data_IF_316526587335
#
_entry.id   IF_316526587335
#
_cell.length_a   1.000
_cell.length_b   1.000
_cell.length_c   1.000
_cell.angle_alpha   90.00
_cell.angle_beta   90.00
_cell.angle_gamma   90.00
#
_symmetry.space_group_name_H-M   'P 1'
#
loop_
_entity.id
_entity.type
_entity.pdbx_description
1 polymer ?
#
# COMPACT_ATOMS: atom_id res chain seq x y z
N UNK A 1 12.26 10.89 8.08
CA UNK A 1 10.79 11.13 8.80
C UNK A 1 10.33 10.96 9.86
N UNK A 2 9.93 11.24 11.12
CA UNK A 2 10.03 11.16 12.77
C UNK A 2 8.47 10.38 12.63
N UNK A 3 8.42 8.81 13.06
CA UNK A 3 7.23 8.11 13.13
C UNK A 3 6.95 8.31 14.66
N UNK A 4 5.86 8.06 15.49
CA UNK A 4 5.76 8.22 17.11
C UNK A 4 4.78 6.77 16.68
N UNK A 5 5.29 6.19 18.24
CA UNK A 5 4.95 4.52 18.67
C UNK A 5 3.41 4.92 19.08
N UNK A 6 2.45 4.08 19.32
CA UNK A 6 1.19 4.26 20.03
C UNK A 6 1.03 5.13 21.12
N UNK A 7 1.78 5.10 22.35
CA UNK A 7 1.93 5.27 23.15
C UNK A 7 2.48 7.08 23.55
N UNK A 8 3.00 7.25 22.32
CA UNK A 8 3.84 8.40 21.77
C UNK A 8 2.75 9.71 21.14
N UNK A 9 2.31 8.68 20.42
CA UNK A 9 0.84 9.71 19.50
C UNK A 9 -0.24 9.92 20.68
N UNK A 10 -0.88 8.59 21.38
CA UNK A 10 -1.67 9.59 22.31
C UNK A 10 -1.54 10.58 23.02
N UNK A 11 -0.36 10.39 23.38
CA UNK A 11 0.44 11.38 24.91
C UNK A 11 0.64 12.86 23.85
N UNK A 12 0.80 13.08 22.52
CA UNK A 12 0.66 14.25 21.69
C UNK A 12 -0.33 14.59 21.78
N UNK A 13 -1.89 14.09 21.32
CA UNK A 13 -3.39 13.79 21.12
C UNK A 13 -4.02 13.93 22.48
N UNK A 14 -3.20 13.83 24.01
CA UNK A 14 -3.81 13.84 25.07
C UNK A 14 -5.13 12.90 25.41
N UNK A 15 -5.06 11.61 24.80
CA UNK A 15 -5.72 10.55 24.90
C UNK A 15 -4.99 9.66 25.45
N UNK A 16 -6.03 8.09 25.76
CA UNK A 16 -5.43 7.37 25.98
C UNK A 16 -5.19 6.21 24.67
N UNK A 17 -4.12 5.12 25.29
CA UNK A 17 -3.65 4.32 23.76
C UNK A 17 -5.19 4.13 23.07
N UNK A 18 -5.84 3.07 24.20
CA UNK A 18 -7.14 2.91 23.15
C UNK A 18 -8.08 3.80 22.75
N UNK A 19 -8.57 4.84 23.33
CA UNK A 19 -8.62 6.10 22.78
C UNK A 19 -8.33 6.15 21.03
N UNK A 20 -6.98 6.16 21.03
CA UNK A 20 -6.18 5.96 19.54
C UNK A 20 -6.48 5.19 18.63
N UNK A 21 -6.14 4.02 19.37
CA UNK A 21 -7.05 2.92 18.54
C UNK A 21 -8.59 2.68 18.32
N UNK A 22 -9.32 3.15 18.65
CA UNK A 22 -10.94 3.51 18.81
C UNK A 22 -11.55 4.50 17.48
N UNK A 23 -10.84 5.01 17.55
CA UNK A 23 -10.34 6.18 16.40
C UNK A 23 -9.79 5.56 15.16
N UNK A 24 -9.04 4.65 14.97
CA UNK A 24 -8.63 4.18 14.10
C UNK A 24 -9.72 3.01 13.61
N UNK A 25 -10.07 2.11 14.89
CA UNK A 25 -11.37 1.35 14.15
C UNK A 25 -12.65 2.18 14.19
N UNK A 26 -12.76 3.14 14.25
CA UNK A 26 -14.83 3.77 13.59
C UNK A 26 -14.55 4.72 12.52
N UNK A 27 -13.15 5.16 12.17
CA UNK A 27 -13.08 6.37 11.88
C UNK A 27 -12.10 6.01 10.41
N UNK A 28 -11.32 4.75 10.51
CA UNK A 28 -10.10 4.25 9.87
C UNK A 28 -9.15 6.05 9.66
N UNK A 29 -8.69 6.25 10.82
CA UNK A 29 -8.04 7.24 10.99
C UNK A 29 -7.59 7.72 12.30
N UNK A 30 -6.19 8.00 12.85
CA UNK A 30 -5.09 8.31 12.05
C UNK A 30 -4.76 6.93 11.62
N UNK A 31 -3.74 6.45 10.21
CA UNK A 31 -3.70 5.25 9.84
C UNK A 31 -2.06 4.97 10.27
N UNK A 32 -1.71 3.93 11.02
CA UNK A 32 -0.47 3.72 11.39
C UNK A 32 -0.12 2.99 10.08
N UNK A 33 1.74 2.98 9.89
CA UNK A 33 2.02 2.17 9.35
C UNK A 33 2.22 0.77 10.22
N UNK A 34 2.90 -0.60 9.98
CA UNK A 34 3.22 -1.30 10.85
C UNK A 34 4.91 -1.61 10.26
N UNK A 35 5.64 -1.37 11.11
CA UNK A 35 7.01 -1.73 11.22
C UNK A 35 7.27 -3.38 11.31
N UNK A 36 8.44 -3.63 10.73
CA UNK A 36 8.40 -5.24 10.83
C UNK A 36 8.35 -6.06 12.17
N UNK A 37 8.49 -5.62 12.89
CA UNK A 37 8.09 -6.02 14.45
C UNK A 37 6.16 -5.73 14.57
N UNK A 38 5.34 -5.72 13.60
CA UNK A 38 4.39 -5.22 13.28
C UNK A 38 3.68 -4.43 14.26
N UNK A 39 4.63 -3.33 14.60
CA UNK A 39 3.95 -2.12 15.60
C UNK A 39 3.44 -1.05 15.41
N UNK A 40 2.51 -0.47 15.19
CA UNK A 40 1.58 0.47 14.73
C UNK A 40 2.78 2.12 15.19
N UNK A 41 3.15 2.66 14.06
CA UNK A 41 3.67 3.83 13.63
C UNK A 41 2.96 4.82 13.06
N UNK A 42 2.68 5.71 13.98
CA UNK A 42 2.01 7.34 13.15
C UNK A 42 3.02 7.94 13.07
N UNK A 43 2.71 8.56 12.01
CA UNK A 43 3.36 9.91 11.14
C UNK A 43 3.17 11.27 12.08
N UNK A 44 4.42 11.73 12.30
CA UNK A 44 4.61 13.19 13.66
C UNK A 44 3.55 14.25 12.66
N UNK A 45 3.90 14.56 11.65
CA UNK A 45 2.39 15.26 10.59
C UNK A 45 1.51 15.17 10.96
N UNK A 46 0.79 13.64 10.95
CA UNK A 46 -0.59 13.47 10.95
C UNK A 46 -0.90 13.48 12.00
N UNK A 47 -0.14 13.50 13.57
CA UNK A 47 -0.71 13.41 14.76
C UNK A 47 -0.91 14.83 14.98
N UNK A 48 0.41 15.55 14.54
CA UNK A 48 0.02 16.98 14.98
C UNK A 48 -0.83 18.29 13.99
N UNK A 49 -1.08 17.22 12.97
CA UNK A 49 -2.53 18.14 12.33
C UNK A 49 -3.88 18.01 13.14
N UNK A 50 -4.02 16.51 13.08
CA UNK A 50 -5.42 15.77 14.39
C UNK A 50 -5.15 16.92 15.22
N UNK A 51 -3.68 17.16 16.30
CA UNK A 51 -3.91 17.63 17.62
C UNK A 51 -4.39 19.25 17.42
N UNK A 52 -3.83 19.77 16.06
CA UNK A 52 -4.56 21.40 16.06
C UNK A 52 -5.72 21.23 15.58
N UNK A 53 -5.83 21.08 14.66
CA UNK A 53 -7.77 20.62 14.57
C UNK A 53 -8.26 19.96 15.86
N UNK A 54 -8.11 19.34 17.01
CA UNK A 54 -8.36 19.33 18.15
C UNK A 54 -8.60 20.43 19.10
N UNK A 55 -7.45 21.36 19.11
CA UNK A 55 -6.98 22.38 20.01
C UNK A 55 -7.83 23.51 19.13
N UNK A 56 -7.87 23.77 17.90
CA UNK A 56 -8.82 24.50 17.35
C UNK A 56 -10.80 24.17 17.75
N UNK A 57 -11.16 23.33 18.75
CA UNK A 57 -12.31 23.01 19.56
C UNK A 57 -12.94 22.07 18.31
N UNK A 58 -12.17 21.59 17.32
CA UNK A 58 -13.48 20.51 16.50
C UNK A 58 -13.38 18.97 17.06
N UNK A 59 -14.66 18.92 16.56
CA UNK A 59 -14.62 17.22 17.11
C UNK A 59 -13.61 16.60 16.33
N UNK A 60 -13.75 14.99 16.83
CA UNK A 60 -12.88 14.19 15.71
C UNK A 60 -13.57 13.54 14.75
N UNK A 61 -15.39 13.91 14.83
CA UNK A 61 -15.06 13.65 13.63
C UNK A 61 -15.01 15.01 12.84
N UNK A 62 -14.93 16.11 12.91
CA UNK A 62 -14.21 17.34 12.28
C UNK A 62 -13.17 17.26 11.81
N UNK A 63 -12.77 16.73 12.31
CA UNK A 63 -10.93 16.87 12.52
C UNK A 63 -10.37 16.02 11.21
N UNK A 64 -11.07 14.88 11.13
CA UNK A 64 -11.01 13.62 10.22
C UNK A 64 -11.39 14.00 8.94
N UNK A 65 -12.36 14.90 9.10
CA UNK A 65 -13.57 15.14 7.43
C UNK A 65 -12.15 16.37 6.94
N UNK A 66 -11.58 17.39 7.52
CA UNK A 66 -10.75 18.27 7.53
C UNK A 66 -9.38 17.69 6.88
N UNK A 67 -8.93 16.55 7.31
CA UNK A 67 -7.69 16.22 6.88
C UNK A 67 -8.13 15.40 5.34
N UNK A 68 -9.42 14.17 5.92
CA UNK A 68 -9.70 14.06 4.32
C UNK A 68 -9.90 15.48 3.09
N UNK A 69 -10.53 16.16 3.82
CA UNK A 69 -10.31 17.39 2.53
C UNK A 69 -8.96 17.77 1.87
N UNK A 70 -8.31 17.98 2.79
CA UNK A 70 -6.74 17.92 2.43
C UNK A 70 -6.04 17.16 1.59
N UNK A 71 -6.18 16.03 1.96
CA UNK A 71 -5.68 14.86 0.98
C UNK A 71 -6.82 14.95 -0.95
N UNK A 72 -8.02 15.22 -0.72
CA UNK A 72 -8.72 15.98 -1.65
C UNK A 72 -8.09 17.04 -2.60
N UNK A 73 -7.52 17.93 -1.74
CA UNK A 73 -6.58 19.29 -2.14
C UNK A 73 -5.77 18.74 -2.51
N UNK A 74 -4.89 18.17 -2.21
CA UNK A 74 -3.31 17.78 -2.70
C UNK A 74 -3.45 17.27 -3.84
N UNK A 75 -4.16 16.09 -3.91
CA UNK A 75 -4.71 15.49 -5.21
C UNK A 75 -5.07 16.14 -6.45
N UNK A 76 -5.93 17.57 -6.36
CA UNK A 76 -6.59 18.05 -6.66
C UNK A 76 -5.01 19.02 -7.43
N UNK A 77 -4.26 19.42 -6.57
CA UNK A 77 -3.18 20.43 -7.27
C UNK A 77 -2.42 19.47 -7.75
N UNK A 78 -1.92 18.27 -7.53
CA UNK A 78 -0.99 17.46 -8.44
C UNK A 78 -1.74 17.31 -9.87
N UNK A 79 -2.75 16.91 -9.80
CA UNK A 79 -3.78 16.47 -11.40
C UNK A 79 -3.62 18.09 -11.96
N UNK A 80 -3.71 19.17 -11.70
CA UNK A 80 -3.52 20.20 -11.55
C UNK A 80 -2.03 20.80 -13.20
N UNK A 81 -1.42 20.47 -11.56
CA UNK A 81 -0.17 20.61 -12.15
C UNK A 81 0.43 20.04 -13.41
N UNK A 82 0.04 18.23 -13.37
CA UNK A 82 0.54 17.63 -13.95
C UNK A 82 -0.39 17.62 -15.60
N UNK A 83 -1.13 18.18 -15.65
CA UNK A 83 -1.73 18.35 -16.63
C UNK A 83 -1.57 19.41 -17.45
N UNK A 84 -0.96 20.89 -16.53
CA UNK A 84 -0.35 22.23 -16.84
C UNK A 84 0.94 21.80 -17.33
N UNK A 85 1.41 20.66 -17.53
CA UNK A 85 2.94 20.61 -17.58
C UNK A 85 3.97 21.17 -16.76
N UNK A 86 3.33 21.55 -15.51
CA UNK A 86 4.52 21.99 -14.37
C UNK A 86 4.37 21.21 -13.37
N UNK A 87 5.75 20.74 -13.61
CA UNK A 87 6.08 19.78 -12.90
C UNK A 87 7.14 20.27 -12.00
N UNK A 88 7.75 20.81 -12.15
CA UNK A 88 8.39 22.18 -10.58
C UNK A 88 7.12 21.83 -9.36
N UNK A 89 5.67 22.15 -10.12
CA UNK A 89 4.62 22.82 -9.27
C UNK A 89 4.44 20.97 -8.82
N UNK A 90 4.53 20.31 -9.40
CA UNK A 90 4.05 18.75 -9.17
C UNK A 90 5.12 18.18 -8.19
N UNK A 91 6.06 18.68 -8.20
CA UNK A 91 7.46 18.20 -7.41
C UNK A 91 6.81 18.67 -6.06
N UNK A 92 6.50 20.22 -5.73
CA UNK A 92 5.66 20.83 -4.64
C UNK A 92 4.94 20.53 -3.62
N UNK A 93 3.76 19.84 -4.75
CA UNK A 93 2.34 18.97 -4.11
C UNK A 93 2.62 18.33 -3.65
N UNK A 94 3.54 17.05 -4.25
CA UNK A 94 4.19 15.82 -3.26
C UNK A 94 4.91 16.03 -2.25
N UNK A 95 6.11 16.99 -1.89
CA UNK A 95 6.19 17.93 -1.01
C UNK A 95 5.37 18.22 -0.06
N UNK A 96 4.62 18.99 -0.15
CA UNK A 96 3.44 18.85 0.92
C UNK A 96 2.88 17.77 1.02
N UNK A 97 2.55 16.98 0.34
CA UNK A 97 1.71 15.59 0.88
C UNK A 97 2.82 15.00 1.65
N UNK A 98 3.91 15.58 1.72
CA UNK A 98 4.80 14.45 2.66
C UNK A 98 5.37 15.04 3.57
N UNK A 99 4.75 16.16 4.23
CA UNK A 99 5.22 17.18 5.31
C UNK A 99 4.26 16.42 6.18
N UNK A 100 2.58 16.13 5.59
CA UNK A 100 1.86 15.74 6.54
C UNK A 100 1.82 14.10 6.59
N UNK A 101 1.86 13.45 5.43
CA UNK A 101 2.00 11.80 5.89
C UNK A 101 3.53 11.11 5.09
N UNK A 102 3.18 10.02 5.48
CA UNK A 102 4.50 9.38 5.00
C UNK A 102 4.62 9.21 3.52
N UNK A 103 5.82 8.62 3.37
CA UNK A 103 5.75 8.09 2.12
C UNK A 103 4.73 7.32 1.27
N UNK A 104 4.65 6.63 2.04
CA UNK A 104 3.54 5.08 1.33
C UNK A 104 2.21 5.96 1.21
N UNK A 105 1.76 6.38 2.59
CA UNK A 105 0.27 7.36 2.08
C UNK A 105 0.29 8.29 0.89
N UNK A 106 1.28 8.78 1.17
CA UNK A 106 1.53 10.27 0.02
C UNK A 106 1.33 9.24 -1.60
N UNK A 107 2.27 7.99 -1.85
CA UNK A 107 1.87 7.42 -3.14
C UNK A 107 0.40 7.01 -2.99
N UNK A 108 0.11 6.87 -1.83
CA UNK A 108 -1.61 5.52 -2.26
C UNK A 108 -2.13 6.77 -2.39
N UNK A 109 -2.29 7.66 -1.61
CA UNK A 109 -3.98 8.51 -1.06
C UNK A 109 -3.77 9.89 -2.45
N UNK A 110 -2.52 10.37 -2.70
CA UNK A 110 -2.55 11.30 -3.59
C UNK A 110 -1.85 10.73 -5.03
N UNK A 111 -0.40 10.67 -4.91
CA UNK A 111 0.26 10.24 -6.13
C UNK A 111 -0.81 9.05 -7.23
N UNK A 112 -0.77 8.07 -6.71
CA UNK A 112 -1.48 7.38 -7.58
C UNK A 112 -3.05 7.60 -7.75
N UNK A 113 -3.81 7.78 -7.03
CA UNK A 113 -5.31 8.62 -7.73
C UNK A 113 -4.99 9.87 -8.12
N UNK A 114 -3.96 10.91 -8.19
CA UNK A 114 -3.90 11.91 -9.28
C UNK A 114 -3.77 11.17 -10.35
N UNK A 115 -2.44 10.01 -11.09
CA UNK A 115 -2.63 8.84 -11.70
C UNK A 115 -3.74 8.90 -12.48
N UNK A 116 -4.39 7.78 -11.91
CA UNK A 116 -5.62 7.21 -12.14
C UNK A 116 -6.82 8.60 -12.91
N UNK A 117 -6.92 9.76 -12.18
CA UNK A 117 -7.84 10.79 -12.26
C UNK A 117 -7.09 11.02 -13.69
N UNK A 118 -6.16 11.35 -14.20
CA UNK A 118 -5.50 11.87 -15.14
C UNK A 118 -5.41 10.48 -16.21
N UNK A 119 -5.42 9.49 -16.52
CA UNK A 119 -5.59 8.71 -17.14
C UNK A 119 -7.21 8.54 -18.07
N UNK A 120 -7.77 8.20 -16.27
CA UNK A 120 -9.15 8.69 -17.25
C UNK A 120 -9.82 9.67 -17.62
N UNK A 121 -9.44 10.87 -17.70
CA UNK A 121 -9.79 11.79 -18.53
C UNK A 121 -9.27 12.25 -19.91
N UNK A 122 -7.63 11.49 -19.60
CA UNK A 122 -7.22 11.73 -21.09
C UNK A 122 -6.61 10.83 -22.07
N UNK A 123 -7.11 9.55 -21.15
CA UNK A 123 -6.48 8.03 -21.75
C UNK A 123 -5.25 8.26 -21.47
N UNK A 124 -4.70 6.65 -21.45
CA UNK A 124 -3.58 6.36 -21.00
C UNK A 124 -2.34 6.23 -22.43
N UNK A 125 -3.07 6.61 -23.90
CA UNK A 125 -2.60 6.74 -24.86
C UNK A 125 -2.04 7.96 -25.16
N UNK A 126 -2.17 8.69 -24.25
CA UNK A 126 -2.00 10.64 -24.88
C UNK A 126 -0.45 10.89 -23.90
N UNK A 127 -0.27 11.96 -25.05
CA UNK A 127 0.78 12.66 -24.44
C UNK A 127 0.91 13.34 -23.14
N UNK A 128 -0.40 14.02 -23.09
CA UNK A 128 -0.05 14.19 -21.15
C UNK A 128 -0.34 12.83 -20.11
N UNK A 129 -0.59 12.14 -20.77
CA UNK A 129 -0.58 11.09 -19.90
C UNK A 129 0.99 10.08 -19.73
N UNK A 130 1.88 10.32 -20.75
CA UNK A 130 2.92 9.75 -20.92
C UNK A 130 4.08 10.73 -20.18
N UNK A 131 3.46 12.04 -20.02
CA UNK A 131 4.75 13.40 -19.15
C UNK A 131 4.41 13.05 -18.07
N UNK A 132 3.14 12.51 -17.65
CA UNK A 132 2.65 12.39 -16.13
C UNK A 132 3.58 11.10 -15.52
N UNK A 133 3.07 10.11 -16.24
CA UNK A 133 3.15 8.43 -15.94
C UNK A 133 4.85 8.86 -15.76
N UNK A 134 5.85 9.27 -17.02
CA UNK A 134 7.11 9.37 -16.88
C UNK A 134 7.56 10.33 -15.80
N UNK A 135 7.18 11.35 -15.06
CA UNK A 135 7.17 12.06 -13.93
C UNK A 135 7.50 11.31 -13.03
N UNK A 136 6.12 10.60 -12.87
CA UNK A 136 5.67 9.78 -11.36
C UNK A 136 6.33 8.62 -11.22
N UNK A 137 6.90 7.79 -12.14
CA UNK A 137 7.60 6.85 -12.36
C UNK A 137 9.12 7.23 -11.90
N UNK A 138 9.81 8.17 -12.28
CA UNK A 138 11.34 8.86 -11.90
C UNK A 138 10.80 9.76 -10.48
N UNK A 139 9.46 10.08 -10.17
CA UNK A 139 9.16 10.38 -8.56
C UNK A 139 9.71 9.12 -7.35
N UNK A 140 8.82 8.09 -8.18
CA UNK A 140 8.82 6.48 -7.56
C UNK A 140 10.08 6.19 -6.98
N UNK A 141 10.84 5.77 -8.38
CA UNK A 141 12.47 5.43 -7.98
C UNK A 141 13.17 6.48 -7.50
N UNK A 142 13.44 7.72 -7.14
CA UNK A 142 14.06 8.66 -6.36
C UNK A 142 13.47 8.41 -4.69
N UNK A 143 12.32 8.38 -4.87
CA UNK A 143 12.12 7.83 -3.33
C UNK A 143 12.52 6.39 -3.04
N UNK A 144 12.37 5.51 -3.71
CA UNK A 144 13.04 3.93 -3.48
C UNK A 144 14.01 4.64 -3.31
N UNK A 145 15.58 5.23 -3.86
CA UNK A 145 16.64 5.27 -3.84
C UNK A 145 16.73 5.88 -1.85
N UNK A 146 15.57 6.74 -1.54
CA UNK A 146 16.32 7.43 -0.50
C UNK A 146 15.65 6.86 0.88
N UNK A 147 15.07 5.49 0.36
CA UNK A 147 14.76 4.45 1.18
C UNK A 147 15.96 3.80 2.19
N UNK A 148 15.38 3.14 3.27
CA UNK A 148 17.19 2.90 4.00
C UNK A 148 17.41 1.98 3.29
N UNK A 149 18.74 1.14 3.06
CA UNK A 149 19.10 -0.36 2.10
C UNK A 149 18.62 -1.12 3.10
N UNK A 150 18.21 -2.27 2.12
CA UNK A 150 17.68 -3.42 2.96
C UNK A 150 18.86 -4.68 2.52
N UNK A 151 19.66 -4.81 3.13
CA UNK A 151 20.71 -5.76 2.59
C UNK A 151 20.58 -7.12 3.11
N UNK A 152 20.09 -7.08 4.29
CA UNK A 152 19.92 -8.44 5.10
C UNK A 152 18.55 -8.83 4.81
N UNK A 153 17.12 -8.43 4.20
CA UNK A 153 15.79 -8.69 4.29
C UNK A 153 15.53 -9.82 3.44
N UNK A 154 14.55 -10.44 3.68
CA UNK A 154 14.06 -11.63 2.59
C UNK A 154 13.59 -11.17 1.52
N UNK A 155 14.00 -12.31 0.44
CA UNK A 155 14.34 -11.11 -1.28
C UNK A 155 12.72 -12.35 -1.62
N UNK A 156 12.66 -11.11 -2.75
CA UNK A 156 10.97 -11.13 -3.55
C UNK A 156 11.59 -11.27 -4.46
N UNK A 157 10.76 -12.42 -5.66
CA UNK A 157 11.50 -12.41 -6.85
C UNK A 157 9.80 -11.52 -7.39
N UNK A 158 9.67 -10.46 -8.19
CA UNK A 158 8.84 -10.26 -9.02
C UNK A 158 9.03 -10.02 -10.86
N UNK A 159 8.08 -10.55 -11.03
CA UNK A 159 7.80 -11.00 -12.65
C UNK A 159 7.09 -9.63 -12.76
N UNK A 160 7.55 -8.55 -13.88
CA UNK A 160 7.03 -7.08 -13.99
C UNK A 160 6.19 -8.07 -15.67
N UNK A 161 4.91 -7.92 -15.83
CA UNK A 161 4.01 -8.18 -16.62
C UNK A 161 3.53 -6.89 -17.37
N UNK A 162 3.98 -5.93 -17.25
CA UNK A 162 3.52 -4.57 -17.56
C UNK A 162 3.96 -4.53 -18.64
N UNK A 163 3.08 -3.87 -19.82
CA UNK A 163 3.52 -3.60 -21.15
C UNK A 163 4.85 -2.54 -21.15
N UNK A 164 4.82 -1.67 -20.86
CA UNK A 164 5.83 -1.08 -20.87
C UNK A 164 5.90 0.12 -20.05
N UNK A 165 6.44 1.34 -20.27
CA UNK A 165 6.69 2.63 -18.81
C UNK A 165 5.45 3.29 -18.86
N UNK A 166 4.44 3.30 -19.59
CA UNK A 166 3.16 4.01 -19.58
C UNK A 166 2.14 3.33 -19.49
N UNK A 167 2.19 2.01 -19.51
CA UNK A 167 1.08 1.10 -18.46
C UNK A 167 1.26 1.51 -17.29
N UNK A 168 -0.43 1.56 -16.63
CA UNK A 168 -0.72 2.26 -15.61
C UNK A 168 -0.19 1.39 -14.25
N UNK A 169 -0.19 0.24 -14.60
CA UNK A 169 0.25 -0.85 -13.77
C UNK A 169 1.95 -1.17 -13.58
N UNK A 170 2.58 -0.29 -14.16
CA UNK A 170 4.21 0.36 -14.06
C UNK A 170 4.25 1.01 -12.79
N UNK A 171 3.07 1.89 -12.36
CA UNK A 171 3.32 2.80 -11.37
C UNK A 171 3.25 1.98 -10.18
N UNK A 172 2.08 0.98 -10.42
CA UNK A 172 1.22 0.30 -9.15
C UNK A 172 2.53 -1.18 -8.40
N UNK A 173 3.60 -1.24 -9.94
CA UNK A 173 4.44 -2.32 -9.46
C UNK A 173 5.63 -1.47 -8.91
N UNK A 174 6.42 0.10 -9.26
CA UNK A 174 7.10 0.77 -8.36
C UNK A 174 6.83 1.33 -7.19
N UNK A 175 5.13 1.12 -7.22
CA UNK A 175 4.79 1.57 -5.58
C UNK A 175 5.10 0.33 -4.71
N UNK A 176 4.50 -0.82 -5.20
CA UNK A 176 4.79 -2.16 -4.37
C UNK A 176 6.04 -1.89 -4.05
N UNK A 177 7.30 -2.12 -5.23
CA UNK A 177 8.51 -2.16 -4.79
C UNK A 177 9.30 -1.18 -3.99
N UNK A 178 8.73 0.03 -3.97
CA UNK A 178 9.04 1.40 -2.71
C UNK A 178 8.18 0.95 -1.41
N UNK A 179 7.23 0.38 -1.04
CA UNK A 179 6.37 -0.02 0.33
C UNK A 179 7.16 -0.87 0.60
N UNK A 180 7.73 -2.42 -0.10
CA UNK A 180 8.35 -3.31 0.26
C UNK A 180 9.94 -3.13 1.03
N UNK A 181 10.40 -2.43 -0.08
CA UNK A 181 11.47 -1.81 0.60
C UNK A 181 11.58 -1.20 1.95
N UNK A 182 10.63 -0.79 2.17
CA UNK A 182 10.55 0.08 3.28
C UNK A 182 10.27 -0.61 4.53
N UNK A 183 9.80 -1.76 4.79
CA UNK A 183 9.37 -2.64 5.00
C UNK A 183 10.49 -3.99 5.41
N UNK A 184 11.50 -3.88 4.35
CA UNK A 184 12.61 -4.42 4.72
C UNK A 184 12.42 -5.40 3.49
N UNK A 185 11.89 -5.66 2.83
CA UNK A 185 12.08 -7.15 1.61
C UNK A 185 13.01 -6.25 0.65
N UNK A 186 13.49 -7.55 -0.56
CA UNK A 186 14.00 -7.10 -1.08
C UNK A 186 13.68 -7.63 -2.51
N UNK A 187 13.17 -6.59 -2.95
CA UNK A 187 12.28 -6.58 -4.51
C UNK A 187 13.71 -7.22 -5.62
N UNK A 188 13.42 -8.11 -6.31
CA UNK A 188 14.20 -8.10 -7.38
C UNK A 188 13.50 -8.28 -8.77
N UNK A 189 12.79 -7.08 -9.36
CA UNK A 189 12.08 -7.18 -10.55
C UNK A 189 12.66 -7.61 -11.54
N UNK A 190 12.44 -8.22 -12.35
CA UNK A 190 12.90 -9.08 -13.76
C UNK A 190 11.37 -8.73 -14.66
N UNK A 191 11.69 -8.55 -16.09
CA UNK A 191 10.66 -8.58 -17.23
C UNK A 191 10.05 -10.40 -17.46
N UNK A 192 9.08 -10.29 -17.53
CA UNK A 192 8.38 -11.99 -17.45
C UNK A 192 8.96 -12.25 -18.69
N UNK A 193 9.94 -11.80 -20.05
CA UNK A 193 9.90 -11.86 -21.39
C UNK A 193 11.51 -11.98 -21.29
N UNK A 194 11.87 -12.89 -22.42
CA UNK A 194 13.21 -12.67 -23.04
C UNK A 194 14.18 -13.04 -22.10
N UNK A 195 14.36 -13.11 -21.05
CA UNK A 195 15.50 -13.67 -20.36
C UNK A 195 16.03 -14.96 -20.48
N UNK A 196 17.23 -15.34 -20.30
CA UNK A 196 18.05 -16.41 -19.98
C UNK A 196 18.33 -16.40 -18.74
N UNK A 197 19.28 -17.27 -18.09
CA UNK A 197 19.57 -17.82 -16.84
C UNK A 197 18.85 -17.09 -15.60
N UNK A 198 17.44 -17.07 -15.46
CA UNK A 198 16.48 -16.66 -14.56
C UNK A 198 16.96 -17.73 -13.72
N UNK A 199 17.56 -19.02 -13.58
CA UNK A 199 17.81 -19.97 -12.10
C UNK A 199 18.88 -19.41 -11.63
N UNK A 200 19.67 -18.93 -12.10
CA UNK A 200 21.01 -18.30 -11.71
C UNK A 200 21.06 -17.04 -10.38
N UNK A 201 19.34 -16.34 -10.87
CA UNK A 201 19.20 -15.20 -10.18
C UNK A 201 18.54 -15.67 -9.08
N UNK A 202 17.36 -16.30 -9.15
CA UNK A 202 16.99 -17.49 -8.04
C UNK A 202 17.83 -17.84 -6.89
N UNK A 203 18.94 -18.54 -7.94
CA UNK A 203 20.31 -19.41 -6.70
C UNK A 203 20.48 -18.08 -6.02
N UNK A 204 21.00 -16.80 -6.46
CA UNK A 204 21.93 -15.94 -6.00
C UNK A 204 20.90 -14.86 -5.02
N UNK A 205 19.89 -15.05 -4.87
CA UNK A 205 19.45 -14.01 -4.40
C UNK A 205 17.69 -14.78 -3.51
N UNK A 206 17.98 -16.27 -3.34
CA UNK A 206 17.21 -17.17 -2.24
C UNK A 206 15.59 -16.68 -2.60
N UNK A 207 14.80 -15.91 -3.20
CA UNK A 207 13.30 -15.71 -3.18
C UNK A 207 12.96 -16.42 -2.50
N UNK A 208 11.87 -16.15 -1.15
CA UNK A 208 11.01 -16.65 -0.54
C UNK A 208 9.36 -16.35 -1.03
N UNK A 209 9.30 -15.94 -1.72
CA UNK A 209 8.32 -16.06 -2.55
C UNK A 209 8.02 -15.02 -3.93
N UNK A 210 7.33 -15.16 -4.56
CA UNK A 210 7.57 -14.91 -6.18
C UNK A 210 5.78 -13.96 -6.32
N UNK A 211 6.08 -12.56 -6.70
CA UNK A 211 4.85 -11.96 -7.63
C UNK A 211 4.69 -11.42 -8.61
N UNK A 212 3.71 -11.81 -9.29
CA UNK A 212 3.69 -11.34 -10.60
C UNK A 212 2.58 -10.39 -10.94
N UNK A 213 3.48 -8.78 -11.66
CA UNK A 213 2.61 -7.62 -11.02
C UNK A 213 2.40 -7.20 -12.85
N UNK A 214 1.27 -6.32 -12.62
CA UNK A 214 0.91 -5.99 -14.22
C UNK A 214 0.11 -7.16 -15.44
N UNK A 215 -0.11 -6.69 -15.99
CA UNK A 215 -1.09 -7.24 -17.38
C UNK A 215 -2.21 -7.16 -16.89
N UNK A 216 -3.40 -7.33 -17.85
CA UNK A 216 -4.71 -7.40 -18.18
C UNK A 216 -4.79 -8.77 -18.34
N UNK A 217 -4.34 -9.91 -19.11
CA UNK A 217 -5.06 -10.91 -19.81
C UNK A 217 -3.84 -12.11 -19.14
N UNK A 218 -5.05 -13.60 -19.77
CA UNK A 218 -4.06 -15.22 -19.36
C UNK A 218 -2.94 -14.63 -20.65
N UNK A 219 -2.05 -14.01 -19.99
CA UNK A 219 -0.82 -14.44 -21.11
C UNK A 219 -0.07 -15.52 -20.98
N UNK A 220 0.19 -15.69 -22.55
CA UNK A 220 1.13 -17.75 -22.18
C UNK A 220 2.28 -17.34 -21.61
N UNK A 221 2.51 -15.80 -21.38
CA UNK A 221 4.04 -15.27 -21.11
C UNK A 221 4.01 -15.52 -19.26
N UNK A 222 3.07 -14.63 -18.65
CA UNK A 222 3.36 -15.01 -17.58
C UNK A 222 2.98 -16.52 -16.91
N UNK A 223 1.82 -17.55 -17.83
CA UNK A 223 2.13 -19.08 -17.53
C UNK A 223 3.36 -19.68 -17.96
N UNK A 224 4.50 -19.24 -18.83
CA UNK A 224 5.57 -20.24 -18.95
C UNK A 224 6.03 -19.71 -18.21
N UNK A 225 6.20 -17.86 -17.54
CA UNK A 225 7.28 -17.72 -16.39
C UNK A 225 7.42 -18.12 -15.23
N UNK A 226 5.70 -18.35 -14.79
CA UNK A 226 5.52 -19.10 -13.36
C UNK A 226 6.03 -20.31 -13.57
N UNK A 227 5.87 -21.18 -14.58
CA UNK A 227 6.67 -22.46 -14.75
C UNK A 227 8.17 -22.45 -14.81
N UNK A 228 8.80 -21.53 -15.71
CA UNK A 228 9.88 -21.60 -15.48
C UNK A 228 10.52 -21.14 -13.70
N UNK A 229 10.01 -20.54 -13.37
CA UNK A 229 9.87 -20.22 -12.06
C UNK A 229 10.21 -21.36 -10.99
N UNK A 230 9.14 -21.92 -11.06
CA UNK A 230 8.60 -23.45 -9.94
C UNK A 230 10.00 -24.19 -10.25
N UNK A 231 10.26 -24.18 -11.66
CA UNK A 231 11.17 -25.86 -12.46
C UNK A 231 12.68 -25.15 -11.57
N UNK A 232 13.35 -24.23 -11.16
CA UNK A 232 14.20 -23.05 -10.91
C UNK A 232 14.08 -23.30 -9.62
N UNK A 233 13.28 -23.07 -8.76
CA UNK A 233 12.87 -22.89 -7.07
C UNK A 233 12.08 -23.86 -6.18
N UNK A 234 11.61 -24.83 -7.11
CA UNK A 234 10.48 -25.54 -6.04
C UNK A 234 8.93 -24.74 -6.29
N UNK A 235 8.26 -25.46 -4.57
CA UNK A 235 7.55 -24.82 -4.30
C UNK A 235 7.21 -23.34 -3.77
N UNK A 236 7.70 -22.63 -4.52
CA UNK A 236 7.23 -21.12 -4.23
C UNK A 236 5.95 -20.33 -4.14
N UNK A 237 5.84 -19.78 -3.09
CA UNK A 237 3.97 -19.53 -3.43
C UNK A 237 4.74 -18.09 -4.62
N UNK A 238 3.63 -18.43 -4.91
CA UNK A 238 3.35 -17.79 -6.65
C UNK A 238 2.20 -16.68 -6.34
N UNK A 239 2.38 -15.59 -6.16
CA UNK A 239 1.35 -14.52 -6.12
C UNK A 239 1.04 -13.27 -7.21
N UNK A 240 -0.38 -12.69 -7.23
CA UNK A 240 -0.59 -11.67 -8.38
C UNK A 240 -0.49 -10.91 -7.50
N UNK A 241 -0.33 -9.48 -8.50
CA UNK A 241 -0.01 -7.96 -7.96
C UNK A 241 -0.65 -7.71 -9.09
N UNK A 242 -2.26 -7.19 -8.46
CA UNK A 242 -2.70 -5.72 -10.30
C UNK A 242 -3.55 -4.88 -9.38
N UNK A 243 -3.17 -3.37 -9.47
CA UNK A 243 -3.95 -2.42 -8.66
C UNK A 243 -5.60 -2.55 -9.29
N UNK A 244 -5.63 -2.64 -10.47
CA UNK A 244 -7.20 -2.55 -10.83
C UNK A 244 -8.29 -3.76 -11.32
N UNK A 245 -7.55 -5.25 -10.36
CA UNK A 245 -7.78 -6.40 -10.39
C UNK A 245 -9.08 -6.83 -10.96
N UNK A 246 -9.37 -6.40 -12.06
CA UNK A 246 -10.52 -7.51 -12.69
C UNK A 246 -9.92 -8.14 -13.20
N UNK A 247 -9.60 -9.45 -12.05
CA UNK A 247 -8.85 -10.73 -12.99
C UNK A 247 -9.91 -11.42 -13.43
N UNK A 248 -10.11 -11.68 -14.62
CA UNK A 248 -11.24 -12.54 -14.86
C UNK A 248 -10.53 -13.98 -15.73
N UNK A 249 -8.93 -13.99 -14.73
CA UNK A 249 -8.43 -15.36 -15.03
C UNK A 249 -8.61 -16.35 -13.92
N UNK A 250 -9.19 -16.95 -14.55
CA UNK A 250 -8.95 -18.30 -13.63
C UNK A 250 -7.82 -18.97 -14.02
N UNK A 251 -6.86 -18.55 -13.17
CA UNK A 251 -5.64 -18.97 -12.68
C UNK A 251 -5.60 -19.95 -11.59
N UNK A 252 -6.31 -20.99 -11.49
CA UNK A 252 -6.41 -22.16 -10.43
C UNK A 252 -5.54 -21.85 -9.56
N UNK A 253 -5.14 -21.35 -8.34
CA UNK A 253 -4.10 -21.45 -7.63
C UNK A 253 -3.14 -20.43 -7.41
N UNK A 254 -3.38 -19.57 -8.13
CA UNK A 254 -2.57 -17.94 -8.03
C UNK A 254 -3.23 -17.46 -6.87
N UNK A 255 -3.34 -16.75 -5.93
CA UNK A 255 -3.42 -15.96 -4.62
C UNK A 255 -3.34 -14.66 -5.14
N UNK A 256 -4.05 -13.35 -4.93
CA UNK A 256 -4.15 -12.15 -5.39
C UNK A 256 -3.46 -11.55 -4.16
N UNK A 257 -2.93 -10.74 -3.90
CA UNK A 257 -2.31 -9.39 -3.22
C UNK A 257 -3.16 -8.97 -3.01
N UNK A 258 -3.54 -7.37 -1.99
CA UNK A 258 -4.19 -6.26 -1.45
C UNK A 258 -4.21 -5.56 -2.61
N UNK A 259 -5.00 -4.62 -3.16
CA UNK A 259 -4.70 -3.50 -4.10
C UNK A 259 -4.08 -2.68 -3.78
N UNK A 260 -4.18 -2.59 -2.50
CA UNK A 260 -2.61 -1.58 -1.63
C UNK A 260 -1.27 -1.93 -1.69
N UNK A 261 -0.67 -0.98 -2.41
CA UNK A 261 0.85 -1.68 -2.17
C UNK A 261 1.48 -1.48 -0.64
N UNK A 262 0.97 -0.64 0.44
CA UNK A 262 1.49 -1.13 1.71
C UNK A 262 0.71 -2.21 2.16
N UNK A 263 -0.21 -2.35 2.00
CA UNK A 263 -0.90 -3.82 2.47
C UNK A 263 -0.85 -5.16 1.61
N UNK A 264 -0.08 -5.35 0.74
CA UNK A 264 0.71 -6.03 -0.39
C UNK A 264 1.82 -6.52 0.17
N UNK A 265 2.62 -5.23 0.41
CA UNK A 265 3.97 -5.39 1.24
C UNK A 265 4.36 -6.20 2.51
N UNK A 266 2.79 -5.62 2.83
CA UNK A 266 3.09 -6.70 4.54
C UNK A 266 2.58 -7.82 4.18
N UNK A 267 1.47 -8.14 3.15
CA UNK A 267 1.40 -9.98 2.78
C UNK A 267 2.65 -10.07 2.61
N UNK A 268 3.04 -10.01 1.74
CA UNK A 268 5.00 -10.44 1.13
C UNK A 268 5.92 -10.64 2.77
N UNK A 269 5.61 -10.06 2.72
CA UNK A 269 6.34 -9.81 4.11
C UNK A 269 5.97 -10.76 5.26
N UNK A 270 5.07 -11.01 5.61
CA UNK A 270 4.04 -11.86 6.24
C UNK A 270 4.47 -13.35 5.36
N UNK A 271 4.38 -13.63 4.48
CA UNK A 271 4.55 -14.87 3.71
C UNK A 271 6.09 -15.26 3.72
N UNK A 272 7.04 -14.10 3.47
CA UNK A 272 8.38 -14.45 3.44
C UNK A 272 9.05 -14.61 4.45
N UNK A 273 7.95 -14.29 6.14
CA UNK A 273 8.55 -15.13 7.27
C UNK A 273 7.94 -16.04 7.58
N UNK A 274 7.32 -16.74 6.93
CA UNK A 274 7.03 -18.09 6.84
C UNK A 274 5.49 -18.10 7.78
N UNK A 275 4.54 -16.93 7.77
CA UNK A 275 3.63 -16.48 8.25
C UNK A 275 2.27 -17.24 7.71
N UNK A 276 1.70 -17.96 7.90
CA UNK A 276 0.47 -18.86 6.97
C UNK A 276 -0.64 -17.99 7.00
N UNK A 277 -1.04 -17.82 6.01
CA UNK A 277 -2.31 -16.07 5.45
C UNK A 277 -3.48 -16.51 5.72
N UNK A 278 -3.81 -17.95 6.46
CA UNK A 278 -4.94 -18.21 7.08
C UNK A 278 -5.37 -18.23 8.29
N UNK A 279 -4.07 -17.27 9.22
CA UNK A 279 -4.38 -17.05 10.82
C UNK A 279 -5.20 -15.47 10.61
N UNK A 280 -5.04 -14.76 9.57
CA UNK A 280 -5.74 -13.28 9.57
C UNK A 280 -7.07 -13.65 9.39
N UNK A 281 -7.97 -14.47 8.24
CA UNK A 281 -9.14 -14.59 8.26
C UNK A 281 -9.93 -15.36 9.26
N UNK A 282 -9.04 -16.25 10.48
CA UNK A 282 -9.62 -16.50 11.58
C UNK A 282 -9.94 -15.25 12.70
N UNK A 283 -8.66 -14.61 12.32
CA UNK A 283 -8.89 -13.53 13.64
C UNK A 283 -9.90 -12.41 13.24
N UNK A 284 -10.42 -12.45 12.23
CA UNK A 284 -11.42 -11.42 11.77
C UNK A 284 -12.64 -11.73 11.95
N UNK A 285 -12.70 -13.45 11.45
CA UNK A 285 -13.92 -13.71 11.47
C UNK A 285 -14.48 -14.47 13.32
N UNK A 286 -13.28 -14.28 14.19
CA UNK A 286 -13.41 -14.40 15.94
C UNK A 286 -13.83 -12.83 16.28
N UNK A 287 -13.39 -12.18 15.84
CA UNK A 287 -13.71 -10.61 16.48
C UNK A 287 -15.06 -10.05 15.98
N UNK A 288 -15.67 -10.82 15.10
CA UNK A 288 -17.12 -10.55 15.08
C UNK A 288 -18.16 -11.04 15.67
N UNK A 289 -17.52 -12.16 16.26
CA UNK A 289 -18.55 -13.06 16.89
C UNK A 289 -18.90 -12.62 18.63
N UNK A 290 -17.97 -11.57 18.83
CA UNK A 290 -17.86 -11.03 20.33
C UNK A 290 -18.89 -9.74 20.31
N UNK A 291 -20.11 -9.80 20.10
CA UNK A 291 -21.22 -9.17 20.13
C UNK A 291 -21.93 -8.92 21.62
N UNK A 292 -22.12 -7.82 21.97
CA UNK A 292 -22.73 -7.70 23.42
C UNK A 292 -24.11 -8.41 23.68
N UNK A 293 -23.28 -9.55 24.77
CA UNK A 293 -24.66 -9.75 25.37
C UNK A 293 -25.57 -8.62 26.06
N UNK A 294 -26.73 -9.28 25.61
CA UNK A 294 -27.90 -8.16 25.90
C UNK A 294 -28.17 -8.96 27.06
N UNK A 295 -27.92 -8.13 28.38
CA UNK A 295 -28.56 -8.85 29.64
C UNK A 295 -30.28 -8.45 29.29
N UNK A 296 -31.04 -8.77 29.17
CA UNK A 296 -32.78 -8.54 29.61
C UNK A 296 -32.80 -8.91 31.27
N UNK A 297 -32.66 -7.80 32.03
CA UNK A 297 -33.57 -7.93 33.19
C UNK A 297 -34.96 -8.04 33.30
N UNK A 298 -35.82 -9.14 33.42
CA UNK A 298 -37.04 -9.45 33.44
C UNK A 298 -37.36 -9.14 35.00
N UNK A 299 -38.06 -7.75 35.05
CA UNK A 299 -38.83 -7.22 36.20
C UNK A 299 -40.37 -7.65 35.62
N UNK A 300 -40.77 -9.08 37.14
CA UNK A 300 -42.13 -9.59 37.01
C UNK A 300 -42.15 -8.47 38.26
N UNK A 301 -43.31 -7.72 38.28
CA UNK A 301 -44.51 -7.08 38.87
C UNK A 301 -44.99 -8.16 39.86
N UNK A 302 -44.96 -7.31 41.53
CA UNK A 302 -45.41 -8.03 41.98
C UNK A 302 -46.94 -7.29 42.72
N UNK A 303 -47.70 -7.45 42.02
CA UNK A 303 -49.13 -6.56 42.46
C UNK A 303 -49.25 -6.52 43.94
N UNK A 304 -49.61 -6.41 45.13
CA UNK A 304 -50.90 -6.75 46.17
C UNK A 304 -50.89 -5.20 47.45
#
# INVERSE_FOLDING_TARGET
MRTLKTSEAAAVLNVSPNTLRAWERRFGYPKPQRSPGKHRLYTHGEIAALRDALQEGLSISSAISRARESVAADTHVLVGALSAYELERADQAMEGALALRSVERSVEEVLLPSMSEIGERQGTDSAPWAVAARWAGEWLLRAQRLSPPTATGPAVLVGDATRDQLDPDCLALRALELCSSRIGLRCVTLPITGLAGLGDVIAAYDPKVVVIAGGEEVDDDVARWAYRVRASAGALPVLLYRRNGRSTTRNAGARHLADSATIAAGQLLDIAEGGSAEDEAEELEFEDMSGPVSTTQNRRRLSA
#
